data_IF_511667712485
#
_entry.id   IF_511667712485
#
_cell.length_a   1.000
_cell.length_b   1.000
_cell.length_c   1.000
_cell.angle_alpha   90.00
_cell.angle_beta   90.00
_cell.angle_gamma   90.00
#
_symmetry.space_group_name_H-M   'P 1'
#
loop_
_entity.id
_entity.type
_entity.pdbx_description
1 polymer ?
#
# COMPACT_ATOMS: atom_id res chain seq x y z
N UNK A 1 -3.10 -24.53 -5.03
CA UNK A 1 -4.69 -24.13 -5.57
C UNK A 1 -4.12 -23.23 -6.58
N UNK A 2 -4.51 -23.44 -7.61
CA UNK A 2 -4.28 -22.06 -8.37
C UNK A 2 -5.28 -20.83 -8.67
N UNK A 3 -4.36 -19.68 -7.18
CA UNK A 3 -4.56 -18.38 -7.96
C UNK A 3 -4.41 -17.68 -9.09
N UNK A 4 -5.54 -17.56 -9.42
CA UNK A 4 -5.19 -17.46 -11.22
C UNK A 4 -5.43 -15.91 -11.55
N UNK A 5 -4.64 -15.07 -11.60
CA UNK A 5 -4.29 -13.89 -11.79
C UNK A 5 -5.14 -13.14 -12.79
N UNK A 6 -5.67 -12.64 -13.03
CA UNK A 6 -6.25 -11.75 -14.62
C UNK A 6 -5.91 -10.08 -14.35
N UNK A 7 -5.63 -8.86 -15.56
CA UNK A 7 -5.78 -8.28 -15.58
C UNK A 7 -6.93 -7.76 -15.94
N UNK A 8 -7.55 -6.63 -15.14
CA UNK A 8 -9.04 -6.12 -15.74
C UNK A 8 -8.97 -4.56 -15.98
N UNK A 9 -9.86 -3.69 -16.59
CA UNK A 9 -9.86 -2.58 -16.85
C UNK A 9 -10.51 -2.20 -15.13
N UNK A 10 -9.72 -1.12 -14.98
CA UNK A 10 -9.90 -0.67 -13.43
C UNK A 10 -11.46 0.10 -13.60
N UNK A 11 -12.50 0.27 -14.71
CA UNK A 11 -13.88 0.65 -14.36
C UNK A 11 -14.66 -1.03 -14.20
N UNK A 12 -13.96 -1.69 -14.56
CA UNK A 12 -14.69 -3.18 -14.37
C UNK A 12 -14.09 -3.96 -12.71
N UNK A 13 -13.80 -3.18 -11.95
CA UNK A 13 -13.70 -3.47 -10.66
C UNK A 13 -14.36 -3.04 -9.71
N UNK A 14 -14.99 -4.36 -9.51
CA UNK A 14 -15.99 -4.16 -8.10
C UNK A 14 -15.50 -3.92 -6.78
N UNK A 15 -16.41 -3.94 -6.04
CA UNK A 15 -15.93 -3.45 -4.45
C UNK A 15 -16.30 -4.82 -4.10
N UNK A 16 -14.95 -4.99 -3.24
CA UNK A 16 -14.58 -6.71 -2.73
C UNK A 16 -13.66 -7.52 -3.21
N UNK A 17 -13.12 -6.91 -4.99
CA UNK A 17 -12.37 -8.12 -5.31
C UNK A 17 -10.75 -7.47 -4.88
N UNK A 18 -9.57 -8.26 -4.52
CA UNK A 18 -8.78 -8.46 -4.08
C UNK A 18 -7.43 -7.88 -5.04
N UNK A 19 -6.64 -7.01 -5.17
CA UNK A 19 -5.49 -7.37 -5.82
C UNK A 19 -4.97 -7.83 -6.18
N UNK A 20 -4.39 -8.59 -7.28
CA UNK A 20 -3.07 -9.05 -7.08
C UNK A 20 -1.78 -9.23 -7.32
N UNK A 21 -1.71 -7.69 -7.95
CA UNK A 21 -0.82 -6.54 -7.78
C UNK A 21 -0.61 -5.16 -7.31
N UNK A 22 0.60 -4.86 -7.20
CA UNK A 22 0.62 -3.49 -6.40
C UNK A 22 0.38 -2.53 -7.64
N UNK A 23 -0.98 -1.88 -7.67
CA UNK A 23 -1.21 -0.71 -8.04
C UNK A 23 -0.10 0.90 -8.33
N UNK A 24 0.49 0.72 -9.48
CA UNK A 24 1.16 2.34 -9.27
C UNK A 24 1.05 3.37 -10.49
N UNK A 25 0.95 4.61 -9.97
CA UNK A 25 0.78 5.88 -11.29
C UNK A 25 2.04 5.53 -12.20
N UNK A 26 2.01 6.39 -13.25
CA UNK A 26 2.98 6.86 -14.25
C UNK A 26 4.42 7.67 -13.60
N UNK A 27 4.07 8.01 -12.30
CA UNK A 27 5.31 8.23 -11.58
C UNK A 27 6.04 6.99 -10.73
N UNK A 28 5.61 5.90 -10.99
CA UNK A 28 6.02 4.81 -9.84
C UNK A 28 5.35 4.79 -8.26
N UNK A 29 4.59 5.60 -8.01
CA UNK A 29 4.35 6.06 -7.34
C UNK A 29 3.04 4.96 -6.18
N UNK A 30 3.35 4.08 -5.43
CA UNK A 30 2.00 3.12 -5.15
C UNK A 30 0.88 3.70 -4.54
N UNK A 31 -0.23 3.79 -5.17
CA UNK A 31 -1.50 3.38 -4.98
C UNK A 31 -2.18 2.65 -4.18
N UNK A 32 -2.04 1.54 -4.47
CA UNK A 32 -2.64 0.53 -3.77
C UNK A 32 -1.77 -0.23 -3.71
N UNK A 33 -1.77 -1.37 -2.48
CA UNK A 33 -0.67 -2.63 -2.57
C UNK A 33 -1.44 -4.04 -3.07
N UNK A 34 -0.85 -4.65 -3.43
CA UNK A 34 -1.49 -6.32 -3.51
C UNK A 34 -2.17 -6.51 -1.96
N UNK A 35 -3.00 -7.57 -2.34
CA UNK A 35 -3.44 -8.52 -1.58
C UNK A 35 -4.64 -7.97 -0.66
N UNK A 36 -5.20 -6.32 -1.11
CA UNK A 36 -5.95 -5.63 -0.68
C UNK A 36 -7.33 -5.66 -1.36
N UNK A 37 -8.96 -5.75 -0.61
CA UNK A 37 -10.08 -5.73 -0.98
C UNK A 37 -9.93 -4.67 -1.80
N UNK A 38 -10.84 -4.24 -2.90
CA UNK A 38 -11.08 -2.99 -3.34
C UNK A 38 -12.17 -2.53 -2.56
N UNK A 39 -12.24 -0.90 -2.33
CA UNK A 39 -13.15 -0.53 -1.85
C UNK A 39 -13.65 0.74 -2.65
N UNK A 40 -15.15 1.37 -2.43
CA UNK A 40 -15.42 2.31 -3.18
C UNK A 40 -14.63 3.50 -3.44
N UNK A 41 -13.52 3.79 -2.12
CA UNK A 41 -12.79 4.55 -1.78
C UNK A 41 -11.50 4.19 -2.95
N UNK A 42 -10.97 3.07 -2.82
CA UNK A 42 -10.03 2.66 -3.60
C UNK A 42 -10.80 2.93 -5.41
N UNK A 43 -11.55 2.56 -5.41
CA UNK A 43 -12.12 2.92 -6.78
C UNK A 43 -12.26 4.08 -7.30
N UNK A 44 -12.30 5.07 -6.32
CA UNK A 44 -12.24 6.49 -6.71
C UNK A 44 -11.33 7.63 -7.14
N UNK A 45 -9.64 6.50 -6.14
CA UNK A 45 -8.61 6.52 -6.15
C UNK A 45 -8.20 6.70 -7.30
N UNK A 46 -8.40 5.05 -7.69
CA UNK A 46 -8.00 4.14 -9.81
C UNK A 46 -8.47 5.49 -10.75
N UNK A 47 -9.55 6.02 -10.30
CA UNK A 47 -10.22 6.74 -11.32
C UNK A 47 -9.35 7.97 -11.40
N UNK A 48 -9.51 8.23 -10.38
CA UNK A 48 -9.04 10.12 -9.77
C UNK A 48 -7.79 9.93 -10.74
N UNK A 49 -6.88 9.11 -10.56
CA UNK A 49 -5.08 9.20 -10.88
C UNK A 49 -5.20 8.29 -12.65
N UNK A 50 -6.03 7.67 -12.74
CA UNK A 50 -6.31 7.57 -14.39
C UNK A 50 -5.88 6.43 -14.63
N UNK A 51 -5.98 5.27 -13.84
CA UNK A 51 -5.53 4.10 -13.83
C UNK A 51 -6.44 3.43 -14.70
N UNK A 52 -5.92 2.44 -15.82
CA UNK A 52 -6.44 2.00 -16.69
C UNK A 52 -6.76 0.44 -16.53
N UNK A 53 -5.81 -0.23 -15.80
CA UNK A 53 -5.67 -1.20 -15.75
C UNK A 53 -5.51 -1.86 -14.20
N UNK A 54 -5.75 -3.38 -13.64
CA UNK A 54 -5.77 -3.63 -12.67
C UNK A 54 -5.60 -5.19 -12.95
N UNK A 55 -4.40 -6.24 -11.99
CA UNK A 55 -4.19 -7.24 -11.72
C UNK A 55 -5.18 -7.32 -10.08
N UNK A 56 -6.48 -8.30 -10.69
CA UNK A 56 -6.71 -9.19 -9.44
C UNK A 56 -6.19 -10.19 -9.53
N UNK A 57 -7.06 -11.02 -8.41
CA UNK A 57 -7.37 -12.30 -7.97
C UNK A 57 -8.59 -12.86 -8.33
N UNK A 58 -8.76 -13.88 -9.39
CA UNK A 58 -9.97 -14.50 -9.47
C UNK A 58 -10.73 -15.54 -8.47
N UNK A 59 -11.04 -14.66 -7.39
CA UNK A 59 -12.31 -15.57 -6.24
C UNK A 59 -13.67 -15.07 -6.49
N UNK A 60 -14.73 -15.56 -6.30
CA UNK A 60 -16.25 -15.74 -6.47
C UNK A 60 -16.87 -14.83 -6.01
N UNK A 61 -17.76 -14.62 -6.34
CA UNK A 61 -18.43 -13.39 -5.55
C UNK A 61 -19.53 -13.88 -4.25
N UNK A 62 -19.77 -13.32 -3.57
CA UNK A 62 -19.74 -11.96 -2.49
C UNK A 62 -19.93 -12.22 -0.85
N UNK A 63 -19.51 -12.83 -0.29
CA UNK A 63 -20.00 -12.78 1.65
C UNK A 63 -19.73 -11.04 1.89
N UNK A 64 -20.84 -10.08 2.23
CA UNK A 64 -20.83 -9.18 3.03
C UNK A 64 -20.50 -9.91 4.21
N UNK A 65 -19.40 -9.20 5.21
CA UNK A 65 -19.51 -9.23 6.49
C UNK A 65 -18.34 -7.91 6.46
N UNK A 66 -18.81 -6.98 7.14
CA UNK A 66 -18.43 -5.91 8.00
C UNK A 66 -18.05 -6.10 8.80
N UNK A 67 -16.83 -6.73 8.94
CA UNK A 67 -16.52 -6.17 10.73
C UNK A 67 -15.04 -5.12 10.79
N UNK A 68 -15.10 -4.15 10.27
CA UNK A 68 -14.01 -3.14 10.92
C UNK A 68 -13.32 -3.34 12.24
N UNK A 69 -12.62 -4.44 12.65
CA UNK A 69 -11.23 -4.28 13.71
C UNK A 69 -10.62 -3.27 13.05
N UNK A 70 -10.57 -2.48 14.02
CA UNK A 70 -8.92 -2.29 13.67
C UNK A 70 -7.86 -2.97 14.63
N UNK A 71 -7.32 -3.78 13.49
CA UNK A 71 -5.68 -4.91 13.84
C UNK A 71 -4.92 -3.91 14.34
N UNK A 72 -5.23 -3.38 15.90
CA UNK A 72 -4.07 -3.00 16.75
C UNK A 72 -3.40 -4.17 16.86
N UNK A 73 -2.82 -4.74 15.87
CA UNK A 73 -2.05 -5.84 16.20
C UNK A 73 -0.66 -4.61 16.33
N UNK A 74 0.25 -4.44 17.19
CA UNK A 74 1.32 -3.90 17.75
C UNK A 74 2.68 -3.78 16.28
N UNK A 75 2.93 -3.27 15.28
CA UNK A 75 3.69 -3.47 14.59
C UNK A 75 4.79 -4.50 15.14
N UNK A 76 5.10 -5.90 14.46
CA UNK A 76 6.41 -6.38 14.40
C UNK A 76 7.75 -5.46 15.00
N UNK A 77 8.13 -5.59 15.77
CA UNK A 77 9.48 -4.88 16.29
C UNK A 77 10.43 -4.62 15.03
N UNK A 78 10.39 -3.88 14.33
CA UNK A 78 11.03 -3.36 13.32
C UNK A 78 12.92 -3.34 13.84
N UNK A 79 13.02 -4.18 12.47
CA UNK A 79 14.85 -4.29 13.14
C UNK A 79 15.80 -2.82 12.94
N UNK A 80 16.71 -3.36 13.77
CA UNK A 80 17.17 -1.82 13.93
C UNK A 80 17.76 -1.11 12.96
N UNK A 81 18.15 -2.29 11.74
CA UNK A 81 19.11 -2.04 10.71
C UNK A 81 18.13 -1.61 9.21
N UNK A 82 16.97 -1.84 9.46
CA UNK A 82 15.75 -1.76 8.63
C UNK A 82 15.09 -0.43 8.27
N UNK A 83 14.94 -0.08 9.81
CA UNK A 83 14.83 1.73 10.71
C UNK A 83 16.07 2.27 9.93
N UNK A 84 17.27 2.14 10.45
CA UNK A 84 18.34 2.58 10.05
C UNK A 84 18.31 3.16 8.28
N UNK A 85 18.33 1.82 7.80
CA UNK A 85 18.29 2.05 6.66
C UNK A 85 17.36 2.87 6.00
N UNK A 86 15.92 2.65 6.35
CA UNK A 86 14.74 3.39 6.11
C UNK A 86 14.81 5.00 6.49
N UNK A 87 15.45 5.11 7.40
CA UNK A 87 15.98 7.05 8.05
C UNK A 87 16.72 7.14 6.98
N UNK A 88 17.94 6.79 6.87
CA UNK A 88 18.59 7.59 5.63
C UNK A 88 18.13 7.70 4.14
N UNK A 89 17.17 7.04 3.95
CA UNK A 89 16.17 7.23 2.50
C UNK A 89 15.66 8.05 2.72
N UNK A 90 15.00 8.11 4.08
CA UNK A 90 14.06 9.17 4.03
C UNK A 90 14.76 10.46 4.49
N UNK A 91 15.48 10.95 5.18
CA UNK A 91 16.67 12.02 4.94
C UNK A 91 16.49 12.40 4.17
N UNK A 92 17.30 11.75 2.85
CA UNK A 92 17.53 12.23 1.31
C UNK A 92 15.97 12.90 0.62
N UNK A 93 14.82 11.70 1.17
CA UNK A 93 13.31 12.48 0.53
C UNK A 93 13.09 13.99 0.90
N UNK A 94 12.98 13.41 2.63
CA UNK A 94 12.67 14.88 2.86
C UNK A 94 14.33 15.89 2.84
N UNK A 95 14.44 16.11 2.57
CA UNK A 95 16.04 17.03 2.51
C UNK A 95 15.48 18.71 2.49
N UNK A 96 14.59 18.68 1.72
CA UNK A 96 13.89 19.99 1.62
C UNK A 96 12.57 20.42 1.81
N UNK A 97 11.89 19.42 3.20
CA UNK A 97 11.28 19.40 3.94
C UNK A 97 11.43 19.77 5.11
N UNK A 98 10.62 21.29 5.59
CA UNK A 98 10.67 21.44 6.92
C UNK A 98 10.50 20.26 7.81
N UNK A 99 11.23 19.82 8.63
CA UNK A 99 10.90 19.24 9.69
C UNK A 99 10.32 19.62 11.25
N UNK A 100 10.31 20.91 11.34
CA UNK A 100 10.45 21.99 12.49
C UNK A 100 8.95 21.54 12.53
N UNK A 101 8.16 21.60 10.97
CA UNK A 101 6.54 21.64 11.34
C UNK A 101 6.39 20.21 11.79
N UNK A 102 5.30 20.79 12.96
CA UNK A 102 4.75 18.99 13.05
C UNK A 102 3.91 18.16 12.32
N UNK A 103 3.33 18.65 11.45
CA UNK A 103 2.90 17.71 10.12
C UNK A 103 3.78 17.32 9.57
N UNK A 104 5.17 17.58 9.06
CA UNK A 104 6.42 17.08 7.98
C UNK A 104 6.76 15.83 8.92
N UNK A 105 6.90 16.38 10.70
CA UNK A 105 8.02 15.44 11.33
C UNK A 105 7.22 14.01 11.58
N UNK A 106 5.93 14.41 11.34
CA UNK A 106 4.78 13.13 11.59
C UNK A 106 4.67 12.65 10.45
N UNK A 107 4.64 13.09 8.97
CA UNK A 107 4.93 12.28 7.97
C UNK A 107 6.00 11.70 7.62
N UNK A 108 7.14 12.52 8.40
CA UNK A 108 8.67 11.70 8.38
C UNK A 108 8.47 9.87 8.81
N UNK A 109 8.00 10.64 10.15
CA UNK A 109 8.24 9.15 10.78
C UNK A 109 7.54 8.25 10.56
N UNK A 110 6.15 8.77 9.99
CA UNK A 110 5.44 7.49 9.36
C UNK A 110 5.75 6.66 7.94
N UNK A 111 6.16 7.66 7.22
CA UNK A 111 6.79 7.11 5.96
C UNK A 111 8.36 6.45 6.51
N UNK A 112 8.91 6.82 7.54
CA UNK A 112 10.43 6.06 7.69
C UNK A 112 9.82 4.51 8.25
N UNK A 113 8.76 4.78 9.26
CA UNK A 113 8.15 3.51 9.71
C UNK A 113 7.94 2.21 8.59
N UNK A 114 7.22 3.17 7.72
CA UNK A 114 6.32 1.84 6.30
C UNK A 114 7.71 1.50 5.49
N UNK A 115 8.69 2.60 5.43
CA UNK A 115 9.62 2.00 4.39
C UNK A 115 10.52 0.63 5.42
N UNK A 116 10.59 1.03 6.27
CA UNK A 116 11.96 0.27 7.25
C UNK A 116 11.03 -1.33 7.21
N UNK A 117 9.38 -1.24 7.58
CA UNK A 117 8.64 -2.62 7.37
C UNK A 117 8.82 -2.74 5.52
N UNK A 118 9.32 -2.69 4.68
CA UNK A 118 8.69 -2.80 3.28
C UNK A 118 10.59 -3.56 3.13
N UNK A 119 11.83 -2.77 3.78
CA UNK A 119 13.08 -2.91 3.33
C UNK A 119 12.80 -4.75 4.33
N UNK A 120 12.20 -5.02 5.57
CA UNK A 120 12.42 -5.78 6.50
C UNK A 120 11.62 -7.09 6.01
N UNK A 121 10.49 -6.96 5.02
CA UNK A 121 9.47 -8.11 4.28
C UNK A 121 10.54 -8.28 3.45
N UNK A 122 11.67 -7.58 2.89
CA UNK A 122 12.30 -7.93 1.29
C UNK A 122 13.52 -8.98 1.71
N UNK A 123 14.13 -8.57 3.04
CA UNK A 123 15.34 -8.91 3.39
C UNK A 123 14.75 -10.61 3.85
N UNK A 124 13.55 -10.63 4.28
CA UNK A 124 12.66 -12.25 4.60
C UNK A 124 12.44 -12.99 2.97
N UNK A 125 12.34 -12.78 2.31
CA UNK A 125 12.05 -13.27 0.90
C UNK A 125 13.61 -13.41 -0.02
#
# INVERSE_FOLDING_TARGET
MIDTKRTIPADQADAGTVLAEDVRDRSGRLLLSAGIPLKDKHLRVLKTWGVTQVAIWQDAPPSATDDCLPSTTPPPPIDEQSYHQAEAVMRNAFRHCDLEKAVMHTLFDLATRRLASMIQLKAQS
#
